data_IF_601908037909
#
_entry.id   IF_601908037909
#
_cell.length_a   1.000
_cell.length_b   1.000
_cell.length_c   1.000
_cell.angle_alpha   90.00
_cell.angle_beta   90.00
_cell.angle_gamma   90.00
#
_symmetry.space_group_name_H-M   'P 1'
#
loop_
_entity.id
_entity.type
_entity.pdbx_description
1 polymer ?
#
# COMPACT_ATOMS: atom_id res chain seq x y z
N UNK A 1 -5.52 -18.79 -14.46
CA UNK A 1 -5.60 -17.80 -13.39
C UNK A 1 -3.79 -17.40 -13.22
N UNK A 2 -3.18 -15.87 -13.51
CA UNK A 2 -1.83 -15.61 -13.53
C UNK A 2 -2.15 -14.62 -11.91
N UNK A 3 -1.17 -15.16 -10.94
CA UNK A 3 -1.24 -14.54 -9.60
C UNK A 3 0.42 -13.95 -9.54
N UNK A 4 0.63 -13.14 -8.87
CA UNK A 4 2.21 -12.57 -9.43
C UNK A 4 2.32 -11.84 -7.87
N UNK A 5 3.30 -11.61 -7.58
CA UNK A 5 3.27 -10.56 -6.39
C UNK A 5 4.99 -9.68 -6.62
N UNK A 6 4.38 -8.35 -6.01
CA UNK A 6 5.93 -7.57 -6.41
C UNK A 6 6.43 -7.25 -5.26
N UNK A 7 8.00 -7.72 -5.43
CA UNK A 7 8.69 -7.19 -4.38
C UNK A 7 9.81 -6.19 -4.88
N UNK A 8 9.53 -4.73 -4.38
CA UNK A 8 10.08 -4.02 -4.07
C UNK A 8 11.08 -3.02 -3.02
N UNK A 9 12.06 -2.72 -3.25
CA UNK A 9 12.70 -2.40 -2.30
C UNK A 9 12.73 -0.56 -2.18
N UNK A 10 11.24 -0.44 -1.15
CA UNK A 10 11.08 1.36 -0.92
C UNK A 10 12.18 2.02 -0.09
N UNK A 11 12.24 3.11 -1.15
CA UNK A 11 12.89 4.17 -0.16
C UNK A 11 11.89 5.04 0.97
N UNK A 12 12.33 4.94 1.84
CA UNK A 12 11.34 5.27 3.07
C UNK A 12 11.46 7.04 2.95
N UNK A 13 10.20 6.66 3.17
CA UNK A 13 8.90 8.16 2.89
C UNK A 13 8.83 8.68 1.28
N UNK A 14 9.88 8.14 0.84
CA UNK A 14 9.33 8.61 -1.04
C UNK A 14 8.19 7.96 -1.76
N UNK A 15 7.19 8.37 -1.43
CA UNK A 15 5.94 7.10 -2.40
C UNK A 15 6.41 7.49 -3.79
N UNK A 16 6.48 8.69 -4.54
CA UNK A 16 6.56 8.50 -5.69
C UNK A 16 7.67 7.97 -6.49
N UNK A 17 8.58 8.16 -5.47
CA UNK A 17 10.02 6.83 -6.31
C UNK A 17 9.49 5.33 -6.25
N UNK A 18 8.96 4.99 -4.83
CA UNK A 18 8.48 3.66 -4.75
C UNK A 18 7.36 3.41 -5.84
N UNK A 19 5.94 4.28 -6.31
CA UNK A 19 5.24 4.12 -7.33
C UNK A 19 6.17 3.88 -8.55
N UNK A 20 6.98 4.43 -8.93
CA UNK A 20 7.89 4.49 -10.06
C UNK A 20 8.60 3.24 -10.26
N UNK A 21 9.19 2.53 -9.31
CA UNK A 21 9.89 1.40 -8.99
C UNK A 21 8.78 0.15 -9.29
N UNK A 22 7.55 0.32 -8.59
CA UNK A 22 6.19 -0.79 -8.85
C UNK A 22 5.86 -0.37 -10.57
N UNK A 23 6.01 0.59 -10.76
CA UNK A 23 5.41 0.85 -12.46
C UNK A 23 6.35 0.24 -13.27
N UNK A 24 7.78 0.56 -13.14
CA UNK A 24 8.72 -0.19 -13.94
C UNK A 24 8.78 -1.95 -13.13
N UNK A 25 8.84 -2.68 -12.33
CA UNK A 25 8.46 -3.60 -12.66
C UNK A 25 7.71 -4.83 -13.06
N UNK A 26 6.48 -3.79 -13.16
CA UNK A 26 5.19 -3.94 -13.84
C UNK A 26 4.53 -3.86 -15.08
N UNK A 27 5.34 -3.09 -15.73
CA UNK A 27 5.51 -2.34 -16.92
C UNK A 27 5.15 -3.98 -18.12
N UNK A 28 4.07 -4.03 -18.70
CA UNK A 28 3.59 -5.03 -19.82
C UNK A 28 3.12 -6.17 -19.06
N UNK A 29 3.25 -6.13 -17.63
CA UNK A 29 2.66 -7.52 -17.32
C UNK A 29 0.90 -7.09 -17.76
N UNK A 30 0.31 -8.31 -17.45
CA UNK A 30 -1.00 -8.86 -17.54
C UNK A 30 -1.07 -10.19 -16.55
N UNK A 31 -1.97 -9.74 -15.14
CA UNK A 31 -2.26 -10.64 -14.89
C UNK A 31 -3.83 -10.92 -14.06
N UNK A 32 -4.41 -11.86 -13.09
CA UNK A 32 -5.34 -11.61 -12.71
C UNK A 32 -5.41 -11.01 -11.01
N UNK A 33 -4.01 -11.15 -10.50
CA UNK A 33 -3.79 -11.04 -8.98
C UNK A 33 -2.59 -10.53 -8.98
N UNK A 34 -2.43 -9.36 -8.32
CA UNK A 34 -1.23 -8.69 -7.88
C UNK A 34 -1.09 -8.41 -6.22
N UNK A 35 -0.42 -8.97 -5.79
CA UNK A 35 -0.17 -8.47 -4.33
C UNK A 35 1.43 -7.85 -3.90
N UNK A 36 1.44 -6.45 -3.12
CA UNK A 36 2.46 -5.85 -3.08
C UNK A 36 2.84 -6.09 -1.26
N UNK A 37 4.03 -5.56 -0.95
CA UNK A 37 4.19 -5.53 0.34
C UNK A 37 3.65 -4.22 1.23
N UNK A 38 3.49 -4.90 2.57
CA UNK A 38 3.17 -4.16 3.66
C UNK A 38 4.38 -3.08 3.30
N UNK A 39 3.17 -1.85 3.49
CA UNK A 39 3.84 -0.38 3.83
C UNK A 39 4.84 -0.41 1.99
N UNK A 40 4.35 -1.25 0.86
CA UNK A 40 5.35 -0.70 -0.02
C UNK A 40 5.50 1.03 -0.64
N UNK A 41 4.80 1.83 -0.31
CA UNK A 41 4.83 2.98 -0.40
C UNK A 41 5.33 3.97 -0.02
N UNK A 42 6.14 3.67 1.67
CA UNK A 42 6.63 3.92 2.06
C UNK A 42 7.88 2.93 3.34
N UNK A 43 8.21 2.16 2.96
CA UNK A 43 9.08 1.00 3.60
C UNK A 43 8.31 1.41 4.94
N UNK A 44 9.21 0.94 5.69
CA UNK A 44 8.57 0.27 7.35
C UNK A 44 9.69 0.59 8.08
N UNK A 45 10.30 1.96 8.46
CA UNK A 45 11.78 1.88 8.45
C UNK A 45 11.11 2.97 10.03
N UNK A 46 10.18 3.49 10.38
CA UNK A 46 9.30 4.41 10.90
C UNK A 46 10.03 4.04 12.17
N UNK A 47 10.56 5.33 12.96
CA UNK A 47 11.27 6.14 14.40
C UNK A 47 10.19 6.15 15.05
N UNK A 48 8.56 7.08 14.56
CA UNK A 48 7.89 7.69 15.15
C UNK A 48 6.52 7.77 15.08
N UNK A 49 5.50 7.86 16.00
CA UNK A 49 3.87 8.26 15.50
C UNK A 49 3.73 9.26 14.47
N UNK A 50 4.82 10.37 15.01
CA UNK A 50 4.72 11.29 13.94
C UNK A 50 5.29 11.22 12.52
N UNK A 51 6.18 10.55 12.53
CA UNK A 51 6.82 10.62 11.22
C UNK A 51 5.21 9.35 10.49
N UNK A 52 4.52 8.25 10.89
CA UNK A 52 3.63 7.43 10.09
C UNK A 52 2.78 8.61 10.18
N UNK A 53 1.78 9.41 10.95
CA UNK A 53 1.05 10.86 10.43
C UNK A 53 1.34 11.24 9.51
N UNK A 54 2.71 11.78 8.97
CA UNK A 54 2.88 12.53 8.04
C UNK A 54 3.26 11.72 7.00
N UNK A 55 2.65 10.20 6.44
CA UNK A 55 2.69 9.77 5.34
C UNK A 55 1.49 8.98 5.71
N UNK A 56 0.15 8.98 6.31
CA UNK A 56 -1.08 8.42 6.03
C UNK A 56 -1.69 8.83 5.05
N UNK A 57 -2.61 8.35 4.89
CA UNK A 57 -3.33 8.45 3.58
C UNK A 57 -5.21 8.33 4.10
N UNK A 58 -5.85 8.44 3.51
CA UNK A 58 -7.04 8.09 3.63
C UNK A 58 -7.53 6.59 2.57
N UNK A 59 -8.35 6.08 2.73
CA UNK A 59 -8.16 5.35 1.48
C UNK A 59 -8.54 5.53 -0.14
N UNK A 60 -8.87 6.68 -0.02
CA UNK A 60 -8.83 7.61 -1.59
C UNK A 60 -7.72 8.15 -1.59
N UNK A 61 -6.78 8.05 -0.97
CA UNK A 61 -5.75 9.21 -1.46
C UNK A 61 -4.67 8.57 -2.41
N UNK A 62 -3.48 8.79 -2.32
CA UNK A 62 -2.50 8.75 -3.42
C UNK A 62 -2.38 7.24 -3.59
N UNK A 63 -2.27 6.56 -2.57
CA UNK A 63 -1.50 5.58 -2.69
C UNK A 63 -3.01 4.76 -3.13
N UNK A 64 -3.55 4.59 -2.94
CA UNK A 64 -5.43 3.99 -3.45
C UNK A 64 -5.36 4.42 -5.24
N UNK A 65 -5.36 5.78 -5.33
CA UNK A 65 -5.31 5.72 -6.59
C UNK A 65 -4.06 4.97 -7.61
N UNK A 66 -2.80 5.32 -7.26
CA UNK A 66 -2.00 4.37 -7.57
C UNK A 66 -2.16 3.11 -7.80
N UNK A 67 -2.93 2.06 -6.79
CA UNK A 67 -3.48 0.87 -6.84
C UNK A 67 -4.12 0.72 -7.82
N UNK A 68 -5.43 1.03 -8.25
CA UNK A 68 -6.23 1.19 -9.56
C UNK A 68 -5.93 1.66 -10.42
N UNK A 69 -4.57 2.53 -10.49
CA UNK A 69 -3.70 3.18 -12.27
C UNK A 69 -2.62 1.32 -12.60
N UNK A 70 -2.89 0.56 -11.22
CA UNK A 70 -2.11 -0.58 -11.50
C UNK A 70 -2.93 -1.11 -12.13
N UNK A 71 -4.15 -1.54 -11.29
CA UNK A 71 -5.19 -2.18 -11.64
C UNK A 71 -5.65 -1.77 -12.84
N UNK A 72 -5.98 -0.71 -13.55
CA UNK A 72 -6.11 -0.44 -15.24
C UNK A 72 -4.84 -1.11 -16.02
N UNK A 73 -4.34 -0.96 -15.87
CA UNK A 73 -2.55 -1.12 -16.43
C UNK A 73 -2.20 -2.98 -16.73
N UNK A 74 -2.60 -3.37 -16.00
CA UNK A 74 -2.43 -4.68 -15.79
C UNK A 74 -3.96 -5.99 -15.67
N UNK A 75 -4.55 -5.13 -15.44
CA UNK A 75 -6.25 -6.03 -15.39
C UNK A 75 -6.07 -6.55 -14.42
N UNK A 76 -5.94 -6.42 -13.23
CA UNK A 76 -5.50 -7.53 -12.10
C UNK A 76 -6.57 -7.34 -11.06
N UNK A 77 -6.72 -7.43 -10.26
CA UNK A 77 -6.66 -7.17 -8.64
C UNK A 77 -5.45 -7.12 -8.13
N UNK A 78 -5.71 -6.08 -7.33
CA UNK A 78 -4.32 -5.47 -6.44
C UNK A 78 -4.39 -4.81 -5.53
N UNK A 79 -3.05 -5.98 -4.29
CA UNK A 79 -3.54 -5.81 -3.03
C UNK A 79 -1.92 -4.58 -3.06
N UNK A 80 -2.01 -4.06 -1.76
CA UNK A 80 -1.25 -3.33 -1.86
C UNK A 80 -1.25 -2.63 0.16
N UNK A 81 -0.49 -2.97 0.77
CA UNK A 81 -0.20 -2.36 2.22
C UNK A 81 0.25 -0.53 2.28
N UNK A 82 -0.46 -0.03 3.19
CA UNK A 82 -0.25 1.32 3.10
C UNK A 82 -0.41 1.81 4.75
N UNK A 83 -0.10 3.31 5.22
CA UNK A 83 -0.41 3.78 6.14
C UNK A 83 -1.85 4.20 6.17
N UNK A 84 -3.22 3.61 6.58
CA UNK A 84 -4.30 4.73 6.60
C UNK A 84 -4.50 5.57 7.54
N UNK A 85 -4.86 6.33 7.45
CA UNK A 85 -5.74 7.73 8.43
C UNK A 85 -6.94 7.77 8.29
N UNK A 86 -8.00 7.46 9.56
CA UNK A 86 -9.37 7.51 9.67
C UNK A 86 -9.51 8.23 10.97
N UNK A 87 -9.87 9.84 10.73
CA UNK A 87 -10.34 10.47 11.63
C UNK A 87 -8.46 10.65 12.48
N UNK A 88 -8.79 10.95 13.76
CA UNK A 88 -7.55 11.08 14.80
C UNK A 88 -6.17 9.60 14.71
N UNK A 89 -7.39 8.44 13.71
CA UNK A 89 -6.37 7.43 14.11
C UNK A 89 -5.61 6.83 12.72
N UNK A 90 -4.22 6.06 12.88
CA UNK A 90 -4.12 5.64 11.95
C UNK A 90 -3.55 3.89 12.00
N UNK A 91 -3.35 3.35 10.82
CA UNK A 91 -3.63 1.98 10.58
C UNK A 91 -2.29 1.33 9.71
N UNK A 92 -1.92 0.48 9.99
CA UNK A 92 -1.45 -0.53 8.72
C UNK A 92 -2.41 -1.24 8.29
N UNK A 93 -3.02 -0.59 6.96
CA UNK A 93 -3.87 -1.40 6.38
C UNK A 93 -3.06 -2.04 4.66
N UNK A 94 -4.32 -2.90 4.61
CA UNK A 94 -4.47 -3.29 2.85
C UNK A 94 -5.16 -3.04 2.23
N UNK A 95 -4.97 -2.03 1.35
CA UNK A 95 -5.97 -2.57 0.34
C UNK A 95 -6.49 -3.07 -0.40
N UNK A 96 -7.35 -3.42 -1.49
CA UNK A 96 -7.55 -4.24 -2.70
C UNK A 96 -8.43 -3.64 -3.55
N UNK A 97 -8.09 -2.81 -4.74
CA UNK A 97 -8.57 -2.61 -6.05
C UNK A 97 -8.68 -3.65 -7.45
N UNK A 98 -9.66 -2.95 -7.71
CA UNK A 98 -10.21 -3.40 -9.36
C UNK A 98 -10.68 -2.09 -10.11
N UNK A 99 -9.90 -2.30 -11.15
CA UNK A 99 -10.40 -1.29 -11.80
C UNK A 99 -10.12 0.75 -11.24
N UNK A 100 -11.14 0.71 -11.23
CA UNK A 100 -11.27 2.25 -10.45
C UNK A 100 -12.34 2.33 -8.89
N UNK A 101 -11.84 1.02 -8.16
CA UNK A 101 -12.99 0.99 -7.01
C UNK A 101 -11.89 -0.07 -6.14
N UNK A 102 -12.07 0.91 -4.75
CA UNK A 102 -11.85 -0.38 -3.45
C UNK A 102 -12.44 -1.04 -3.77
N UNK A 103 -12.01 -2.19 -3.67
CA UNK A 103 -13.26 -3.62 -3.84
C UNK A 103 -12.80 -4.16 -2.23
N UNK A 104 -12.11 -3.74 -1.14
CA UNK A 104 -11.83 -4.04 0.46
C UNK A 104 -10.86 -3.49 0.94
N UNK A 105 -10.55 -3.48 2.15
CA UNK A 105 -9.55 -3.44 3.38
C UNK A 105 -9.50 -4.16 4.25
N UNK A 106 -8.34 -4.29 4.90
CA UNK A 106 -8.30 -5.08 5.70
C UNK A 106 -6.95 -4.05 6.93
N UNK A 107 -7.48 -3.83 8.52
CA UNK A 107 -6.56 -3.49 9.17
C UNK A 107 -5.70 -4.65 9.96
N UNK A 108 -4.38 -4.36 10.14
CA UNK A 108 -3.45 -5.08 10.51
C UNK A 108 -4.05 -5.38 12.00
N UNK A 109 -4.71 -6.35 13.15
CA UNK A 109 -5.19 -6.74 13.87
C UNK A 109 -3.54 -6.73 15.22
N UNK A 110 -2.73 -7.77 14.99
CA UNK A 110 -2.02 -7.78 15.80
C UNK A 110 -0.41 -7.26 15.31
N UNK A 111 -0.39 -6.04 15.93
CA UNK A 111 0.60 -5.40 15.67
C UNK A 111 2.31 -5.95 15.93
N UNK A 112 2.65 -5.68 15.27
CA UNK A 112 4.36 -6.42 15.59
C UNK A 112 5.58 -5.22 15.98
N UNK A 113 5.82 -5.58 17.27
CA UNK A 113 6.53 -5.06 18.78
C UNK A 113 6.37 -3.54 18.65
N UNK A 114 7.07 -2.66 18.25
CA UNK A 114 7.16 -1.14 18.02
C UNK A 114 5.56 -0.62 17.18
N UNK A 115 5.00 -1.23 16.34
CA UNK A 115 4.16 -0.82 15.55
C UNK A 115 3.22 -0.75 16.59
N UNK A 116 2.72 -0.73 17.81
CA UNK A 116 1.72 -1.18 19.18
C UNK A 116 1.69 0.75 19.30
N UNK A 117 2.82 1.52 19.25
CA UNK A 117 3.16 2.34 19.80
C UNK A 117 2.99 3.76 18.66
N UNK A 118 2.59 3.37 17.09
CA UNK A 118 2.26 3.64 16.30
C UNK A 118 0.80 3.78 15.31
N UNK A 119 0.61 3.10 15.76
CA UNK A 119 -1.00 2.31 14.94
C UNK A 119 -1.77 2.13 15.73
N UNK A 120 -3.55 2.27 15.52
CA UNK A 120 -3.97 1.78 16.28
C UNK A 120 -4.15 0.18 15.70
N UNK A 121 -4.88 -1.08 16.69
CA UNK A 121 -5.60 -2.35 15.99
C UNK A 121 -6.56 -2.16 14.97
#
# INVERSE_FOLDING_TARGET
MIVGYIQNAPRFGNKEENFKQVENLTRGLKADLLVLPELFATGYTLISRAEAVQMAESNEGGTARFLMKLSDATGAVVVGGFIEQEGDQIYNSALMVYGNSVIGSYRKIHLFYHEQFWFSP
#
